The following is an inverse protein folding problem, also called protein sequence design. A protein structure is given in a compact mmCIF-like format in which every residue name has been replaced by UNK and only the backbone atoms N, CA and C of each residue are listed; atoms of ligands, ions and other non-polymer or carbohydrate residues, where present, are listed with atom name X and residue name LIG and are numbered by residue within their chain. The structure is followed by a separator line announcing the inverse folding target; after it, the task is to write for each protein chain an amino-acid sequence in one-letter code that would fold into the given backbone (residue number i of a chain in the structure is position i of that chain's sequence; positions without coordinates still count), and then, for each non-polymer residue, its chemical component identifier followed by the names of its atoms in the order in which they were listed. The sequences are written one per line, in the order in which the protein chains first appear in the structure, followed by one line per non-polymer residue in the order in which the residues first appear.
data_IF_879970894948
#
_entry.id   IF_879970894948
#
_cell.length_a   1.000
_cell.length_b   1.000
_cell.length_c   1.000
_cell.angle_alpha   90.00
_cell.angle_beta   90.00
_cell.angle_gamma   90.00
#
_symmetry.space_group_name_H-M   'P 1'
#
loop_
_entity.id
_entity.type
_entity.pdbx_description
1 polymer ?
#
# COMPACT_ATOMS: atom_id res chain seq x y z
N UNK A 1 1.37 -14.26 6.35
CA UNK A 1 2.39 -12.95 5.55
C UNK A 1 1.54 -12.24 5.29
N UNK A 2 1.25 -11.21 5.17
CA UNK A 2 1.07 -9.96 4.82
C UNK A 2 2.44 -9.35 3.44
N UNK A 3 1.36 -8.15 2.75
CA UNK A 3 2.52 -7.57 2.09
C UNK A 3 2.38 -6.02 2.85
N UNK A 4 3.14 -5.74 3.01
CA UNK A 4 4.14 -3.86 2.87
C UNK A 4 3.85 -3.10 2.38
N UNK A 5 2.82 -2.17 2.21
CA UNK A 5 3.46 -0.54 1.51
C UNK A 5 3.83 0.54 1.94
N UNK A 6 5.21 1.17 1.17
CA UNK A 6 5.75 1.85 1.30
C UNK A 6 5.61 2.63 0.20
N UNK A 7 4.87 4.25 0.99
CA UNK A 7 5.20 5.40 0.05
C UNK A 7 5.94 6.49 0.69
N UNK A 8 6.15 7.43 -0.30
CA UNK A 8 7.39 8.69 -0.38
C UNK A 8 6.15 9.64 -0.37
N UNK A 9 6.48 11.02 0.65
CA UNK A 9 5.48 11.85 -0.01
C UNK A 9 6.48 12.71 1.16
N UNK A 10 6.64 13.74 -0.17
CA UNK A 10 7.39 14.82 0.17
C UNK A 10 8.92 14.19 0.55
N UNK A 11 9.46 14.69 2.16
CA UNK A 11 10.17 14.34 3.01
C UNK A 11 9.81 13.46 4.15
N UNK A 12 8.54 12.70 3.69
CA UNK A 12 7.72 11.76 4.89
C UNK A 12 8.03 10.61 4.02
N UNK A 13 8.06 9.46 4.93
CA UNK A 13 7.97 7.79 4.22
C UNK A 13 6.88 7.35 5.19
N UNK A 14 5.77 6.78 4.31
CA UNK A 14 4.18 6.28 5.23
C UNK A 14 4.68 4.68 5.00
N UNK A 15 4.22 4.16 6.18
CA UNK A 15 3.99 2.52 5.69
C UNK A 15 2.73 1.96 6.14
N UNK A 16 2.28 1.07 5.73
CA UNK A 16 1.14 0.54 5.90
C UNK A 16 1.40 -1.34 5.56
N UNK A 17 0.16 -2.04 6.36
CA UNK A 17 0.40 -3.35 6.25
C UNK A 17 -0.53 -3.80 5.87
N UNK A 18 -0.75 -4.84 4.77
CA UNK A 18 -1.92 -5.15 4.38
C UNK A 18 -1.74 -7.22 5.27
N UNK A 19 -2.27 -7.34 6.48
CA UNK A 19 -2.63 -8.53 6.48
C UNK A 19 -3.52 -9.34 6.09
N UNK A 20 -3.81 -10.63 5.75
CA UNK A 20 -4.61 -11.61 5.21
C UNK A 20 -5.18 -12.08 6.51
N UNK A 21 -6.55 -12.00 6.31
CA UNK A 21 -7.52 -11.89 7.46
C UNK A 21 -7.52 -12.69 8.60
N UNK A 22 -7.18 -12.20 9.89
CA UNK A 22 -6.72 -12.92 11.02
C UNK A 22 -8.41 -13.76 11.42
N UNK A 23 -8.18 -14.83 11.70
CA UNK A 23 -8.67 -15.81 12.57
C UNK A 23 -10.30 -15.83 12.67
N UNK A 24 -11.18 -16.82 13.23
CA UNK A 24 -12.56 -16.78 13.21
C UNK A 24 -13.14 -15.87 13.65
N UNK A 25 -14.36 -14.92 12.95
CA UNK A 25 -14.92 -14.27 13.19
C UNK A 25 -14.44 -12.70 12.88
N UNK A 26 -12.98 -12.56 12.19
CA UNK A 26 -12.81 -11.29 11.78
C UNK A 26 -12.07 -11.36 10.43
N UNK A 27 -12.98 -10.49 9.97
CA UNK A 27 -12.74 -10.02 8.73
C UNK A 27 -11.78 -9.15 8.11
N UNK A 28 -10.53 -9.14 7.68
CA UNK A 28 -9.56 -8.11 7.61
C UNK A 28 -9.79 -7.37 6.01
N UNK A 29 -9.86 -6.31 6.15
CA UNK A 29 -10.29 -5.53 4.81
C UNK A 29 -8.69 -5.26 3.86
N UNK A 30 -8.86 -5.99 2.85
CA UNK A 30 -7.66 -5.62 1.99
C UNK A 30 -7.59 -4.62 1.39
N UNK A 31 -8.67 -3.39 1.38
CA UNK A 31 -7.86 -1.99 0.84
C UNK A 31 -6.72 -1.43 2.03
N UNK A 32 -5.72 -0.55 1.79
CA UNK A 32 -5.21 0.07 2.91
C UNK A 32 -5.63 1.82 2.26
N UNK A 33 -5.33 2.56 3.37
CA UNK A 33 -5.87 4.06 3.00
C UNK A 33 -4.24 4.74 3.16
N UNK A 34 -3.83 5.31 2.40
CA UNK A 34 -2.92 6.27 2.55
C UNK A 34 -3.05 7.61 2.56
N UNK A 35 -3.46 8.51 4.15
CA UNK A 35 -3.31 9.36 3.76
C UNK A 35 -2.23 10.58 3.55
N UNK A 36 -2.39 11.47 2.70
CA UNK A 36 -0.82 11.91 2.10
C UNK A 36 -1.33 13.86 2.67
N UNK A 37 -2.00 14.44 3.31
CA UNK A 37 -1.80 15.11 4.10
C UNK A 37 -2.54 16.53 3.00
N UNK A 38 -1.66 17.35 2.90
CA UNK A 38 -2.02 19.00 1.67
C UNK A 38 -0.96 18.58 0.75
N UNK A 39 -0.54 17.08 0.44
CA UNK A 39 0.06 16.89 -1.09
C UNK A 39 -0.69 16.25 -2.22
N UNK A 40 -0.05 16.87 -3.36
CA UNK A 40 -1.39 16.59 -4.71
C UNK A 40 -0.67 15.03 -4.82
N UNK A 41 0.29 14.19 -4.24
CA UNK A 41 0.52 13.49 -5.13
C UNK A 41 1.54 12.35 -4.07
N UNK A 42 1.85 11.16 -4.22
CA UNK A 42 2.87 10.07 -4.11
C UNK A 42 3.90 10.50 -4.57
N UNK A 43 5.51 10.46 -4.13
CA UNK A 43 6.34 10.90 -5.22
C UNK A 43 6.59 9.32 -5.73
N UNK A 44 7.25 8.30 -4.56
CA UNK A 44 7.25 7.08 -5.14
C UNK A 44 6.35 5.96 -3.97
N UNK A 45 5.93 4.72 -4.71
CA UNK A 45 4.82 3.56 -3.79
C UNK A 45 5.69 2.28 -4.28
N UNK A 46 6.11 1.97 -3.55
CA UNK A 46 6.56 0.12 -3.53
C UNK A 46 6.11 -1.14 -2.72
N UNK A 47 5.43 -1.64 -3.26
CA UNK A 47 5.16 -2.76 -2.44
C UNK A 47 6.08 -4.00 -2.04
N UNK A 48 6.42 -4.69 -1.03
CA UNK A 48 6.74 -5.78 -0.39
C UNK A 48 6.03 -6.82 -0.34
N UNK A 49 5.64 -7.77 -0.88
CA UNK A 49 4.88 -8.64 -0.89
C UNK A 49 5.32 -10.07 0.18
N UNK A 50 4.19 -10.34 0.52
CA UNK A 50 4.81 -11.78 1.32
C UNK A 50 5.76 -12.92 0.82
N UNK A 51 6.40 -12.64 -0.35
CA UNK A 51 7.16 -13.91 -0.69
C UNK A 51 8.41 -12.83 -0.70
N UNK A 52 8.65 -11.71 -0.59
CA UNK A 52 9.73 -10.92 -0.59
C UNK A 52 9.79 -10.29 -1.70
N UNK A 53 9.40 -10.12 -3.17
CA UNK A 53 9.54 -9.29 -4.03
C UNK A 53 8.62 -8.19 -3.85
N UNK A 54 9.72 -7.31 -4.24
CA UNK A 54 9.53 -5.87 -4.38
C UNK A 54 8.94 -5.39 -5.34
N UNK A 55 8.16 -4.37 -5.68
CA UNK A 55 7.35 -4.12 -6.58
C UNK A 55 7.19 -2.77 -6.93
N UNK A 56 7.70 -1.92 -7.72
CA UNK A 56 7.36 -0.33 -7.49
C UNK A 56 6.19 -0.15 -8.33
N UNK A 57 5.32 0.85 -7.78
CA UNK A 57 4.19 1.17 -8.59
C UNK A 57 4.04 2.64 -8.88
N UNK A 58 3.56 2.52 -10.30
CA UNK A 58 2.85 3.88 -10.68
C UNK A 58 1.70 4.41 -9.48
N UNK A 59 2.56 5.80 -8.68
CA UNK A 59 1.43 5.81 -7.77
C UNK A 59 -0.31 6.43 -8.17
N UNK A 60 -1.10 5.98 -8.13
CA UNK A 60 -2.15 6.31 -8.21
C UNK A 60 -2.80 7.94 -8.10
N UNK A 61 -3.46 8.59 -8.79
CA UNK A 61 -4.07 10.11 -8.20
C UNK A 61 -4.43 9.87 -6.60
N UNK A 62 -4.48 11.12 -6.32
CA UNK A 62 -5.48 11.65 -5.00
C UNK A 62 -6.58 10.97 -4.97
N UNK A 63 -7.09 10.94 -3.92
CA UNK A 63 -8.70 10.46 -4.02
C UNK A 63 -9.05 9.41 -4.51
N UNK A 64 -8.35 8.89 -5.10
CA UNK A 64 -8.51 7.64 -5.88
C UNK A 64 -8.38 6.13 -5.31
N UNK A 65 -8.85 5.04 -5.62
CA UNK A 65 -8.59 3.63 -5.60
C UNK A 65 -8.21 3.39 -6.76
N UNK A 66 -7.04 2.35 -6.04
CA UNK A 66 -6.07 1.14 -6.83
C UNK A 66 -5.90 -0.05 -7.08
N UNK A 67 -6.27 -1.04 -7.45
CA UNK A 67 -5.58 -2.28 -7.47
C UNK A 67 -4.71 -2.88 -7.79
N UNK A 68 -3.69 -3.36 -7.21
CA UNK A 68 -2.30 -4.12 -7.36
C UNK A 68 -2.05 -5.23 -7.36
N UNK A 69 -1.60 -5.93 -8.23
CA UNK A 69 -1.21 -7.19 -7.95
C UNK A 69 -0.24 -7.80 -8.52
N UNK A 70 0.49 -8.79 -7.44
CA UNK A 70 1.76 -9.35 -7.59
C UNK A 70 2.03 -10.15 -8.97
N UNK A 71 3.10 -9.47 -9.57
CA UNK A 71 3.04 -10.39 -11.23
C UNK A 71 3.14 -9.18 -12.30
N UNK A 72 2.05 -8.64 -12.26
CA UNK A 72 2.29 -6.95 -13.80
C UNK A 72 3.29 -6.34 -12.98
#
# INVERSE_FOLDING_TARGET
MGAWVKARVGTNTLWRHVMPARGYLSQSELPVTIGIGDHERIDTLEIIWPGGKIQNVVPPPTDSFAVIVEGD
#
